data_IF_101796681966
#
_entry.id   IF_101796681966
#
_cell.length_a   1.000
_cell.length_b   1.000
_cell.length_c   1.000
_cell.angle_alpha   90.00
_cell.angle_beta   90.00
_cell.angle_gamma   90.00
#
_symmetry.space_group_name_H-M   'P 1'
#
loop_
_entity.id
_entity.type
_entity.pdbx_description
1 polymer ?
#
# COMPACT_ATOMS: atom_id res chain seq x y z
N UNK A 1 -5.80 17.25 -11.54
CA UNK A 1 -4.85 16.81 -10.94
C UNK A 1 -5.33 15.04 -10.16
N UNK A 2 -5.17 14.43 -10.28
CA UNK A 2 -5.74 13.06 -9.53
C UNK A 2 -5.28 12.61 -7.63
N UNK A 3 -5.85 12.73 -7.23
CA UNK A 3 -5.09 12.31 -5.70
C UNK A 3 -4.96 10.73 -5.18
N UNK A 4 -3.65 10.37 -4.90
CA UNK A 4 -3.34 8.85 -5.01
C UNK A 4 -3.06 8.87 -3.58
N UNK A 5 -3.42 7.78 -2.74
CA UNK A 5 -3.27 7.05 -1.72
C UNK A 5 -1.97 5.51 -1.59
N UNK A 6 -0.70 5.83 -1.13
CA UNK A 6 0.09 4.96 -1.70
C UNK A 6 0.62 4.25 -0.36
N UNK A 7 0.15 2.87 -0.22
CA UNK A 7 0.93 2.25 0.90
C UNK A 7 2.13 1.78 1.00
N UNK A 8 2.81 1.34 1.52
CA UNK A 8 4.53 0.90 1.74
C UNK A 8 5.09 1.59 0.67
N UNK A 9 4.87 3.32 1.63
CA UNK A 9 5.78 4.72 0.36
C UNK A 9 7.28 4.43 1.25
N UNK A 10 7.54 3.95 2.04
CA UNK A 10 8.99 4.32 2.23
C UNK A 10 10.30 4.39 2.10
N UNK A 11 9.80 3.41 0.97
CA UNK A 11 11.39 2.65 0.19
C UNK A 11 10.94 1.82 -0.79
N UNK A 12 11.57 1.08 -2.14
CA UNK A 12 11.53 0.90 -3.16
C UNK A 12 10.62 1.32 -4.39
N UNK A 13 9.65 0.17 -4.90
CA UNK A 13 8.48 0.75 -5.91
C UNK A 13 7.24 1.74 -5.24
N UNK A 14 7.08 1.69 -3.88
CA UNK A 14 5.68 2.57 -3.33
C UNK A 14 6.84 3.66 -3.26
N UNK A 15 8.09 3.93 -2.56
CA UNK A 15 8.78 5.15 -2.93
C UNK A 15 8.86 6.15 -3.93
N UNK A 16 9.09 5.24 -5.35
CA UNK A 16 9.55 5.69 -6.54
C UNK A 16 8.32 5.65 -7.43
N UNK A 17 6.85 5.46 -6.65
CA UNK A 17 5.64 6.22 -7.34
C UNK A 17 5.17 7.17 -6.53
N UNK A 18 5.71 7.59 -5.36
CA UNK A 18 5.23 8.35 -4.66
C UNK A 18 6.25 10.05 -5.46
N UNK A 19 7.31 9.56 -6.11
CA UNK A 19 8.16 10.71 -6.35
C UNK A 19 8.01 11.13 -8.28
N UNK A 20 7.48 10.18 -9.10
CA UNK A 20 6.79 10.13 -10.25
C UNK A 20 5.75 10.88 -10.07
N UNK A 21 4.69 10.45 -9.23
CA UNK A 21 3.13 10.98 -9.06
C UNK A 21 3.95 12.25 -8.66
N UNK A 22 4.50 12.93 -7.61
CA UNK A 22 4.83 14.17 -7.31
C UNK A 22 5.40 14.81 -8.71
N UNK A 23 6.18 14.43 -9.60
CA UNK A 23 7.05 15.14 -10.77
C UNK A 23 5.49 15.25 -11.46
N UNK A 24 4.80 14.64 -11.70
CA UNK A 24 3.44 14.69 -12.45
C UNK A 24 2.33 15.86 -11.91
N UNK A 25 3.25 16.22 -10.70
CA UNK A 25 1.72 17.14 -10.11
C UNK A 25 1.09 16.77 -9.58
N UNK A 26 0.32 15.32 -9.33
CA UNK A 26 -0.65 14.92 -9.04
C UNK A 26 -0.13 15.06 -7.19
N UNK A 27 -2.01 14.61 -6.65
CA UNK A 27 -1.71 14.90 -4.99
C UNK A 27 -1.37 14.02 -4.39
N UNK A 28 -0.39 13.48 -3.63
CA UNK A 28 -0.06 12.22 -3.30
C UNK A 28 -0.24 12.50 -1.27
N UNK A 29 -0.72 10.72 -0.79
CA UNK A 29 -0.89 10.74 0.64
C UNK A 29 0.23 9.34 0.45
N UNK A 30 1.01 9.29 1.52
CA UNK A 30 2.47 8.07 1.75
C UNK A 30 1.72 7.74 2.89
N UNK A 31 1.87 6.82 3.35
CA UNK A 31 1.89 5.78 4.33
C UNK A 31 2.43 4.35 4.03
N UNK A 32 3.47 4.85 5.81
CA UNK A 32 4.69 3.90 6.20
C UNK A 32 4.46 3.91 7.42
N UNK A 33 4.63 3.23 8.11
CA UNK A 33 5.30 2.52 9.56
C UNK A 33 6.40 3.63 9.75
N UNK A 34 7.07 3.72 9.29
CA UNK A 34 8.10 4.54 9.48
C UNK A 34 8.72 5.34 8.37
N UNK A 35 8.77 6.93 8.17
CA UNK A 35 8.99 7.31 7.15
C UNK A 35 10.61 7.23 6.93
N UNK A 36 11.27 7.79 5.66
CA UNK A 36 12.45 8.09 5.51
C UNK A 36 13.08 9.11 5.22
N UNK A 37 13.89 9.94 5.05
CA UNK A 37 14.33 11.16 4.38
C UNK A 37 14.06 11.31 3.19
N UNK A 38 14.55 10.02 2.02
CA UNK A 38 14.26 10.26 0.83
C UNK A 38 12.30 10.29 0.85
N UNK A 39 11.46 9.59 1.11
CA UNK A 39 10.50 10.29 1.08
C UNK A 39 9.90 11.54 1.88
N UNK A 40 10.66 12.07 2.97
CA UNK A 40 9.99 13.05 3.53
C UNK A 40 10.57 14.18 2.49
N UNK A 41 11.72 14.57 1.51
CA UNK A 41 12.62 15.12 0.81
C UNK A 41 11.70 15.60 -0.22
N UNK A 42 10.31 13.98 -0.88
CA UNK A 42 9.32 14.31 -1.50
C UNK A 42 8.41 15.73 -1.17
N UNK A 43 8.20 16.23 -0.73
CA UNK A 43 7.42 17.12 0.07
C UNK A 43 5.99 16.78 -0.06
N UNK A 44 5.53 15.45 -0.39
CA UNK A 44 4.17 15.27 -0.02
C UNK A 44 3.57 14.78 1.10
N UNK A 45 2.31 14.71 1.21
CA UNK A 45 1.81 14.51 2.52
C UNK A 45 2.16 12.99 2.53
N UNK A 46 2.60 12.53 4.10
CA UNK A 46 3.28 11.41 4.40
C UNK A 46 2.56 11.06 6.19
N UNK A 47 1.79 10.07 6.16
CA UNK A 47 1.13 9.38 6.86
C UNK A 47 2.16 8.44 7.74
N UNK A 48 2.47 8.75 8.83
CA UNK A 48 3.30 7.37 9.71
C UNK A 48 3.21 6.58 10.65
N UNK A 49 3.27 5.34 11.09
CA UNK A 49 2.62 4.46 12.17
C UNK A 49 1.33 4.07 11.54
N UNK A 50 1.58 3.89 10.36
CA UNK A 50 0.31 2.89 9.76
C UNK A 50 0.72 1.32 9.12
N UNK A 51 0.14 0.34 10.24
CA UNK A 51 0.10 -1.00 9.76
C UNK A 51 -0.61 -1.22 9.26
N UNK A 52 -0.95 -1.66 8.07
CA UNK A 52 -2.15 -2.21 7.31
C UNK A 52 -2.61 -3.45 7.81
N UNK A 53 -1.85 -4.63 8.84
CA UNK A 53 -2.39 -5.83 9.08
C UNK A 53 -3.02 -5.18 10.65
N UNK A 54 -2.89 -3.64 10.78
CA UNK A 54 -3.56 -3.39 12.69
C UNK A 54 -4.79 -2.72 12.12
N UNK A 55 -6.17 -3.26 12.46
CA UNK A 55 -7.29 -2.48 12.52
C UNK A 55 -7.17 -1.20 12.97
N UNK A 56 -6.81 -0.94 14.40
CA UNK A 56 -6.49 0.43 14.74
C UNK A 56 -6.02 1.30 14.29
N UNK A 57 -4.80 0.86 13.62
CA UNK A 57 -3.88 1.87 12.64
C UNK A 57 -4.77 2.45 11.22
N UNK A 58 -5.63 1.38 11.10
CA UNK A 58 -5.89 1.68 9.76
C UNK A 58 -7.38 2.58 9.81
N UNK A 59 -8.23 2.72 11.13
CA UNK A 59 -9.53 3.44 11.64
C UNK A 59 -8.73 4.09 11.88
N UNK A 60 -7.34 4.47 12.20
CA UNK A 60 -6.79 5.88 12.70
C UNK A 60 -6.44 6.94 11.80
N UNK A 61 -6.08 5.90 9.96
CA UNK A 61 -5.55 6.92 9.27
C UNK A 61 -7.42 6.92 8.38
N UNK A 62 -7.87 6.38 8.43
CA UNK A 62 -9.70 6.93 7.80
C UNK A 62 -9.90 7.77 8.90
N UNK A 63 -9.72 7.98 9.74
CA UNK A 63 -10.11 8.97 10.45
C UNK A 63 -9.74 10.01 9.91
N UNK A 64 -8.21 9.84 10.17
CA UNK A 64 -7.42 11.46 9.50
C UNK A 64 -7.61 11.90 7.79
N UNK A 65 -8.62 11.04 7.15
CA UNK A 65 -8.35 11.01 5.45
C UNK A 65 -10.07 11.16 5.60
N UNK A 66 -10.59 11.34 6.45
CA UNK A 66 -12.07 11.75 6.28
C UNK A 66 -12.81 13.21 5.31
N UNK A 67 -13.33 12.45 4.45
CA UNK A 67 -14.38 13.66 3.91
C UNK A 67 -12.90 14.08 2.41
N UNK A 68 -12.63 13.17 2.67
CA UNK A 68 -11.09 13.16 1.27
C UNK A 68 -11.29 12.61 0.47
N UNK A 69 -11.47 12.69 -1.19
CA UNK A 69 -11.40 11.94 -1.92
C UNK A 69 -10.12 11.29 -2.81
N UNK A 70 -10.42 9.99 -2.82
CA UNK A 70 -9.20 9.34 -3.34
C UNK A 70 -9.81 8.61 -4.91
N UNK A 71 -8.68 9.25 -5.85
CA UNK A 71 -8.81 9.36 -7.00
C UNK A 71 -8.19 7.64 -7.54
N UNK A 72 -7.17 7.07 -7.20
CA UNK A 72 -6.33 5.95 -6.78
C UNK A 72 -5.66 5.62 -5.89
N UNK A 73 -6.20 4.06 -5.52
CA UNK A 73 -5.68 3.60 -4.01
C UNK A 73 -4.72 2.77 -4.91
N UNK A 74 -3.10 2.83 -4.42
CA UNK A 74 -1.89 1.80 -4.55
C UNK A 74 -1.99 1.11 -3.40
N UNK A 75 -2.11 -0.10 -3.52
CA UNK A 75 -1.74 -1.22 -2.61
C UNK A 75 -0.24 -2.19 -3.00
N UNK A 76 0.64 -1.31 -2.31
CA UNK A 76 1.69 -1.72 -2.80
C UNK A 76 2.33 -2.24 -1.68
N UNK A 77 2.02 -2.21 -0.50
CA UNK A 77 2.30 -2.97 1.06
C UNK A 77 2.66 -4.41 0.38
N UNK A 78 3.56 -5.15 0.81
CA UNK A 78 3.53 -6.69 0.65
C UNK A 78 4.99 -6.94 1.04
N UNK A 79 4.81 -8.61 1.34
CA UNK A 79 6.18 -9.04 1.91
C UNK A 79 6.69 -10.17 0.96
N UNK A 80 7.76 -10.97 1.03
CA UNK A 80 8.00 -12.37 0.36
C UNK A 80 8.99 -12.52 1.47
N UNK A 81 8.26 -14.27 1.87
CA UNK A 81 9.77 -14.44 2.46
C UNK A 81 9.47 -15.73 2.54
N UNK A 82 10.52 -16.79 1.67
CA UNK A 82 11.09 -17.46 0.75
C UNK A 82 10.96 -19.10 2.05
N UNK A 83 10.21 -20.23 1.55
CA UNK A 83 10.05 -21.42 2.32
C UNK A 83 9.73 -22.56 1.11
N UNK A 84 10.30 -23.53 1.18
CA UNK A 84 10.55 -25.52 0.81
C UNK A 84 9.51 -25.87 1.32
N UNK A 85 9.21 -27.01 0.52
CA UNK A 85 8.93 -27.72 1.55
C UNK A 85 9.52 -28.73 2.59
N UNK A 86 10.79 -28.56 2.08
CA UNK A 86 11.59 -29.31 3.81
C UNK A 86 11.81 -28.30 4.21
N UNK A 87 11.89 -26.85 4.03
CA UNK A 87 11.88 -25.90 5.40
C UNK A 87 10.31 -25.01 5.66
N UNK A 88 9.85 -25.54 5.77
CA UNK A 88 8.59 -24.73 5.74
C UNK A 88 8.15 -24.22 6.78
N UNK A 89 7.97 -22.99 7.06
CA UNK A 89 7.44 -22.17 8.09
C UNK A 89 6.02 -21.59 8.39
N UNK A 90 5.03 -22.52 8.91
CA UNK A 90 3.66 -22.52 8.29
C UNK A 90 3.45 -20.44 9.00
N UNK A 91 4.29 -20.06 9.96
CA UNK A 91 4.00 -19.02 10.49
C UNK A 91 4.55 -17.76 9.63
N UNK A 92 5.40 -18.04 8.76
CA UNK A 92 5.95 -17.38 7.35
C UNK A 92 4.48 -16.80 6.33
N UNK A 93 3.99 -17.79 5.93
CA UNK A 93 3.27 -18.60 5.26
C UNK A 93 1.79 -17.64 5.81
N UNK A 94 1.43 -17.66 6.48
CA UNK A 94 0.09 -17.21 7.17
C UNK A 94 0.56 -15.37 7.67
N UNK A 95 1.64 -15.22 7.29
CA UNK A 95 2.11 -13.75 7.55
C UNK A 95 2.09 -12.91 6.31
N UNK A 96 2.83 -14.21 5.04
CA UNK A 96 2.53 -13.36 3.97
C UNK A 96 0.72 -13.55 3.66
N UNK A 97 0.46 -14.04 3.91
CA UNK A 97 -0.72 -14.21 3.26
C UNK A 97 -1.63 -12.99 3.90
N UNK A 98 -1.65 -12.57 5.14
CA UNK A 98 -2.37 -11.77 5.79
C UNK A 98 -1.83 -10.51 5.14
N UNK A 99 -0.86 -10.43 4.82
CA UNK A 99 -0.18 -8.66 4.26
C UNK A 99 -0.24 -8.64 3.28
N UNK A 100 -0.45 -9.71 2.47
CA UNK A 100 -0.44 -9.42 0.82
C UNK A 100 -1.64 -9.85 -0.01
N UNK A 101 -2.64 -10.25 0.90
CA UNK A 101 -4.11 -10.72 0.28
C UNK A 101 -5.27 -10.07 1.63
N UNK A 102 -4.64 -10.63 2.62
CA UNK A 102 -5.60 -9.96 3.67
C UNK A 102 -6.12 -8.74 4.29
N UNK A 103 -4.66 -8.19 4.43
CA UNK A 103 -4.93 -6.82 4.68
C UNK A 103 -5.59 -6.10 3.35
N UNK A 104 -4.74 -6.19 2.07
CA UNK A 104 -5.06 -5.46 1.15
C UNK A 104 -6.81 -5.01 1.02
N UNK A 105 -7.46 -6.19 1.17
CA UNK A 105 -9.09 -6.22 1.07
C UNK A 105 -9.35 -5.46 2.46
N UNK A 106 -9.40 -5.45 3.27
CA UNK A 106 -9.63 -4.85 4.67
C UNK A 106 -9.32 -3.05 4.70
N UNK A 107 -8.21 -3.07 3.79
CA UNK A 107 -7.63 -1.71 3.93
C UNK A 107 -8.61 -0.96 2.71
N UNK A 108 -8.70 -1.50 1.66
CA UNK A 108 -9.80 -1.24 0.31
C UNK A 108 -10.87 -0.90 1.11
N UNK A 109 -11.48 -1.67 1.99
CA UNK A 109 -13.25 -1.45 2.68
C UNK A 109 -12.94 -0.51 3.55
N UNK A 110 -11.88 0.25 4.23
CA UNK A 110 -11.92 0.94 4.96
C UNK A 110 -12.04 2.37 4.07
N UNK A 111 -10.98 2.30 3.47
CA UNK A 111 -11.21 3.24 2.35
C UNK A 111 -12.55 3.91 1.81
N UNK A 112 -13.79 3.07 1.49
CA UNK A 112 -15.10 3.01 0.54
C UNK A 112 -15.19 4.46 0.49
N UNK A 113 -15.23 5.07 1.75
CA UNK A 113 -16.25 6.06 2.15
C UNK A 113 -15.03 7.51 1.28
N UNK A 114 -13.69 7.20 0.56
CA UNK A 114 -13.14 8.04 0.13
C UNK A 114 -12.77 7.88 -1.14
N UNK A 115 -13.12 7.04 -1.69
CA UNK A 115 -13.63 6.43 -3.01
C UNK A 115 -15.13 6.42 -3.77
N UNK A 116 -14.98 7.04 -4.96
CA UNK A 116 -16.04 7.29 -5.24
C UNK A 116 -15.85 6.85 -6.96
N UNK A 117 -16.97 6.49 -7.95
CA UNK A 117 -17.37 6.22 -9.59
C UNK A 117 -16.17 6.74 -10.16
N UNK A 118 -15.59 6.21 -10.70
CA UNK A 118 -14.43 6.32 -11.33
C UNK A 118 -13.39 6.11 -10.70
N UNK A 119 -13.01 5.65 -9.43
CA UNK A 119 -12.01 5.52 -8.64
C UNK A 119 -11.44 4.48 -8.74
N UNK A 120 -9.84 4.10 -8.94
CA UNK A 120 -9.53 3.09 -9.17
C UNK A 120 -8.38 2.58 -7.96
N UNK A 121 -8.70 0.94 -7.59
CA UNK A 121 -7.98 0.36 -6.81
C UNK A 121 -6.68 -0.48 -7.65
N UNK A 122 -5.53 -0.40 -7.10
CA UNK A 122 -4.41 -0.62 -7.76
C UNK A 122 -4.04 -1.74 -6.64
N UNK A 123 -3.46 -3.46 -7.14
CA UNK A 123 -3.41 -4.52 -6.28
C UNK A 123 -1.79 -4.71 -7.11
N UNK A 124 -0.61 -4.37 -6.29
CA UNK A 124 0.76 -4.72 -6.71
C UNK A 124 0.78 -6.45 -6.68
N UNK A 125 1.22 -6.53 -7.57
CA UNK A 125 1.73 -8.26 -7.82
C UNK A 125 2.61 -8.37 -8.26
N UNK A 126 3.09 -9.62 -8.51
CA UNK A 126 4.33 -9.81 -9.32
C UNK A 126 4.30 -10.99 -10.57
N UNK A 127 5.15 -10.99 -11.82
CA UNK A 127 5.01 -11.38 -12.44
C UNK A 127 5.30 -12.76 -11.94
N UNK A 128 5.55 -13.28 -10.61
CA UNK A 128 5.43 -14.94 -10.48
C UNK A 128 3.87 -14.87 -10.21
N UNK A 129 2.91 -14.19 -9.93
CA UNK A 129 1.12 -14.67 -9.95
C UNK A 129 1.25 -14.90 -11.36
N UNK A 130 1.52 -14.53 -12.51
CA UNK A 130 0.84 -14.89 -13.26
C UNK A 130 0.84 -16.24 -13.87
N UNK A 131 0.05 -16.82 -14.27
CA UNK A 131 -0.48 -18.38 -14.82
C UNK A 131 0.27 -18.36 -16.11
N UNK A 132 0.55 -17.46 -16.96
CA UNK A 132 0.76 -17.37 -18.01
C UNK A 132 2.56 -17.03 -18.50
N UNK A 133 3.30 -16.84 -17.37
CA UNK A 133 4.74 -16.81 -17.06
C UNK A 133 4.83 -18.05 -16.00
N UNK A 134 5.84 -18.85 -17.13
CA UNK A 134 6.08 -20.33 -16.04
C UNK A 134 7.85 -20.19 -15.90
N UNK A 135 8.11 -18.70 -15.52
CA UNK A 135 9.59 -18.55 -15.69
C UNK A 135 9.64 -19.13 -13.84
#
# INVERSE_FOLDING_TARGET
>A
MATYLVTGANRGIGLEYCKQLRERGDDVIATCRSSTQELDDLGVRVEVGIDITSGESVVNLKNKLSGLKIDVLIQNAGVLERNSLLELDPESIRRQFEINALSPLCFTRAMLNNLAEGSKVILMTSRMGSIKDNS
#
